data_IF_907247597623
#
_entry.id   IF_907247597623
#
_cell.length_a   1.000
_cell.length_b   1.000
_cell.length_c   1.000
_cell.angle_alpha   90.00
_cell.angle_beta   90.00
_cell.angle_gamma   90.00
#
_symmetry.space_group_name_H-M   'P 1'
#
loop_
_entity.id
_entity.type
_entity.pdbx_description
1 polymer ?
#
# COMPACT_ATOMS: atom_id res chain seq x y z
N UNK A 1 19.79 -10.80 18.34
CA UNK A 1 18.44 -10.86 17.17
C UNK A 1 17.28 -10.61 17.98
N UNK A 2 17.28 -11.40 19.28
CA UNK A 2 15.96 -11.75 20.57
C UNK A 2 16.00 -10.26 21.26
N UNK A 3 16.75 -9.77 21.68
CA UNK A 3 16.85 -8.85 22.41
C UNK A 3 16.45 -7.34 21.86
N UNK A 4 17.04 -7.39 20.62
CA UNK A 4 16.30 -6.10 19.23
C UNK A 4 15.67 -6.26 19.02
N UNK A 5 14.94 -7.28 18.78
CA UNK A 5 13.32 -7.30 18.09
C UNK A 5 12.25 -6.82 19.41
N UNK A 6 12.78 -8.02 20.67
CA UNK A 6 11.98 -7.30 21.78
C UNK A 6 11.85 -5.52 21.85
N UNK A 7 13.02 -5.40 22.20
CA UNK A 7 13.32 -3.65 22.55
C UNK A 7 12.55 -2.89 21.09
N UNK A 8 12.58 -3.37 20.08
CA UNK A 8 11.78 -2.83 18.87
C UNK A 8 10.28 -3.15 19.52
N UNK A 9 9.36 -3.75 19.47
CA UNK A 9 8.08 -4.22 20.24
C UNK A 9 8.11 -3.46 20.69
N UNK A 10 8.80 -3.55 22.10
CA UNK A 10 8.36 -2.31 22.85
C UNK A 10 8.52 -0.86 22.44
N UNK A 11 9.14 -0.53 21.79
CA UNK A 11 9.25 0.73 21.58
C UNK A 11 8.26 0.74 20.23
N UNK A 12 7.53 -0.07 19.63
CA UNK A 12 6.28 0.27 19.06
C UNK A 12 4.68 0.97 19.95
N UNK A 13 4.62 0.35 21.39
CA UNK A 13 3.83 0.50 22.19
C UNK A 13 3.20 1.90 22.05
N UNK A 14 4.25 2.67 22.90
CA UNK A 14 4.14 4.30 22.82
C UNK A 14 4.16 4.96 21.53
N UNK A 15 4.67 4.64 20.36
CA UNK A 15 3.98 4.73 19.36
C UNK A 15 2.17 4.66 18.70
N UNK A 16 2.31 3.44 19.02
CA UNK A 16 0.51 3.20 18.68
C UNK A 16 -0.32 4.08 19.81
N UNK A 17 0.09 3.90 21.14
CA UNK A 17 -0.30 5.01 22.09
C UNK A 17 -0.64 6.35 21.69
N UNK A 18 0.22 7.32 21.11
CA UNK A 18 0.50 8.30 20.73
C UNK A 18 -0.56 8.09 19.20
N UNK A 19 -0.54 7.54 18.17
CA UNK A 19 -1.55 7.12 17.17
C UNK A 19 -2.65 7.55 17.79
N UNK A 20 -2.95 6.50 18.18
CA UNK A 20 -4.26 6.54 18.30
C UNK A 20 -5.19 7.36 19.30
N UNK A 21 -4.02 8.08 20.08
CA UNK A 21 -5.21 9.34 20.63
C UNK A 21 -5.14 10.61 19.56
N UNK A 22 -4.29 10.53 18.56
CA UNK A 22 -4.66 11.65 17.30
C UNK A 22 -5.64 11.02 16.25
N UNK A 23 -5.47 9.61 16.29
CA UNK A 23 -6.76 9.28 15.22
C UNK A 23 -8.19 9.61 16.23
N UNK A 24 -8.04 8.94 17.23
CA UNK A 24 -9.78 9.25 18.01
C UNK A 24 -9.82 11.16 18.20
N UNK A 25 -8.95 11.79 18.31
CA UNK A 25 -8.89 12.80 18.31
C UNK A 25 -9.37 13.66 17.21
N UNK A 26 -8.69 13.34 15.76
CA UNK A 26 -8.92 13.69 14.82
C UNK A 26 -10.63 12.97 14.22
N UNK A 27 -10.67 12.12 14.18
CA UNK A 27 -11.83 11.43 14.16
C UNK A 27 -13.57 11.89 14.91
N UNK A 28 -13.04 12.60 16.08
CA UNK A 28 -14.61 13.17 16.69
C UNK A 28 -14.06 14.67 16.60
N UNK A 29 -12.90 15.35 16.29
CA UNK A 29 -13.37 16.75 15.49
C UNK A 29 -13.54 16.72 14.23
N UNK A 30 -13.71 15.50 13.57
CA UNK A 30 -14.53 15.40 11.51
C UNK A 30 -16.07 16.28 12.03
N UNK A 31 -16.30 17.35 11.40
CA UNK A 31 -17.47 17.96 11.48
C UNK A 31 -18.46 16.76 10.91
N UNK A 32 -19.72 16.17 11.70
CA UNK A 32 -20.73 15.59 11.21
C UNK A 32 -21.48 15.24 12.40
N UNK A 33 -22.67 14.32 12.90
CA UNK A 33 -23.26 13.36 14.12
C UNK A 33 -23.47 11.76 13.39
N UNK A 34 -22.63 10.94 14.11
CA UNK A 34 -22.95 9.71 13.64
C UNK A 34 -23.99 9.29 14.31
N UNK A 35 -24.96 10.01 15.14
CA UNK A 35 -26.23 9.50 14.92
C UNK A 35 -27.22 9.62 13.92
N UNK A 36 -26.68 10.83 13.24
CA UNK A 36 -26.97 10.96 12.11
C UNK A 36 -26.42 10.12 10.49
N UNK A 37 -25.73 9.57 10.80
CA UNK A 37 -24.82 8.48 9.71
C UNK A 37 -25.72 7.59 10.35
N UNK A 38 -26.35 7.18 11.56
CA UNK A 38 -27.09 5.50 12.30
C UNK A 38 -28.23 5.75 11.21
N UNK A 39 -28.77 7.01 11.23
CA UNK A 39 -30.49 6.77 11.05
C UNK A 39 -30.34 6.65 9.04
N UNK A 40 -29.15 7.22 8.58
CA UNK A 40 -29.17 8.10 7.15
C UNK A 40 -29.90 9.38 7.36
N UNK A 41 -28.92 9.53 5.79
CA UNK A 41 -29.19 11.14 5.71
C UNK A 41 -30.94 11.61 5.21
N UNK A 42 -31.46 12.29 5.81
CA UNK A 42 -33.14 12.49 5.79
C UNK A 42 -34.06 11.61 6.48
N UNK A 43 -33.60 10.62 7.22
CA UNK A 43 -34.34 10.13 8.20
C UNK A 43 -35.31 11.12 9.20
N UNK A 44 -36.53 10.85 9.27
CA UNK A 44 -37.49 11.37 10.01
C UNK A 44 -37.38 10.98 11.30
N UNK A 45 -36.44 11.06 12.33
CA UNK A 45 -36.55 10.00 13.46
C UNK A 45 -37.17 11.19 14.60
N UNK A 46 -36.97 10.55 15.74
CA UNK A 46 -37.71 11.90 16.70
C UNK A 46 -36.46 11.83 17.68
N UNK A 47 -36.76 13.07 18.72
CA UNK A 47 -35.21 12.93 19.26
C UNK A 47 -35.01 11.92 20.41
N UNK A 48 -36.16 11.27 20.74
CA UNK A 48 -36.02 10.38 21.54
C UNK A 48 -35.32 9.28 21.00
N UNK A 49 -35.14 9.32 20.05
CA UNK A 49 -34.47 7.65 18.96
C UNK A 49 -32.99 7.91 18.76
N UNK A 50 -33.07 9.75 18.89
CA UNK A 50 -31.50 10.33 18.25
C UNK A 50 -30.68 9.72 20.17
N UNK A 51 -31.43 10.60 21.15
CA UNK A 51 -31.16 10.28 22.16
C UNK A 51 -30.25 8.89 22.79
N UNK A 52 -31.54 7.86 22.72
CA UNK A 52 -31.21 6.54 22.59
C UNK A 52 -29.98 5.92 21.49
N UNK A 53 -30.07 5.94 20.66
CA UNK A 53 -28.99 5.79 19.75
C UNK A 53 -27.57 6.42 19.80
N UNK A 54 -27.43 7.69 20.97
CA UNK A 54 -26.34 8.31 21.49
C UNK A 54 -26.19 8.00 22.93
N UNK A 55 -27.10 7.00 23.71
CA UNK A 55 -26.37 6.18 24.78
C UNK A 55 -25.92 4.77 24.19
N UNK A 56 -26.41 4.59 23.28
CA UNK A 56 -26.39 2.90 22.88
C UNK A 56 -24.73 3.27 22.04
N UNK A 57 -24.17 4.12 21.43
CA UNK A 57 -22.74 4.28 21.07
C UNK A 57 -21.86 5.39 21.94
N UNK A 58 -22.22 4.97 23.32
CA UNK A 58 -21.84 5.96 23.92
C UNK A 58 -20.85 7.05 23.96
N UNK A 59 -21.97 8.11 23.49
CA UNK A 59 -21.58 9.32 22.68
C UNK A 59 -22.47 10.43 24.14
N UNK A 60 -22.67 9.97 24.92
CA UNK A 60 -23.12 10.89 25.83
C UNK A 60 -22.32 10.87 27.28
N UNK A 61 -21.05 9.84 26.93
CA UNK A 61 -19.96 9.62 27.79
C UNK A 61 -18.83 11.20 27.50
N UNK A 62 -18.18 11.73 28.43
CA UNK A 62 -17.26 12.64 28.16
C UNK A 62 -16.52 11.73 27.26
N UNK A 63 -15.63 12.92 26.30
CA UNK A 63 -14.33 12.38 25.53
C UNK A 63 -13.48 11.54 26.01
N UNK A 64 -12.67 11.57 27.05
CA UNK A 64 -11.48 11.02 27.91
C UNK A 64 -12.36 10.02 28.01
N UNK A 65 -13.59 8.97 28.37
CA UNK A 65 -14.17 7.90 28.63
C UNK A 65 -14.51 7.28 27.29
N UNK A 66 -14.76 8.14 25.97
CA UNK A 66 -15.25 7.25 25.15
C UNK A 66 -13.63 6.90 24.29
N UNK A 67 -12.62 7.72 24.34
CA UNK A 67 -11.64 6.66 24.34
C UNK A 67 -10.53 5.92 25.25
N UNK A 68 -10.82 5.75 26.52
CA UNK A 68 -10.60 4.61 27.54
C UNK A 68 -11.56 3.59 26.73
N UNK A 69 -12.66 3.57 26.93
CA UNK A 69 -13.68 2.59 26.38
C UNK A 69 -12.79 1.90 24.96
N UNK A 70 -12.91 2.65 23.74
CA UNK A 70 -12.52 2.61 22.92
C UNK A 70 -11.15 1.60 22.60
N UNK A 71 -10.27 2.29 23.55
CA UNK A 71 -8.79 1.49 23.44
C UNK A 71 -8.83 0.39 24.23
N UNK A 72 -9.67 0.31 25.51
CA UNK A 72 -10.13 -1.00 26.17
C UNK A 72 -10.39 -2.44 24.85
N UNK A 73 -11.47 -2.22 24.46
CA UNK A 73 -12.12 -2.85 23.37
C UNK A 73 -11.35 -3.52 22.13
N UNK A 74 -10.40 -2.54 21.64
CA UNK A 74 -9.40 -2.89 20.47
C UNK A 74 -8.70 -3.77 21.45
N UNK A 75 -8.17 -3.40 22.78
CA UNK A 75 -7.11 -4.21 23.47
C UNK A 75 -7.64 -5.94 23.48
N UNK A 76 -8.40 -6.10 23.41
CA UNK A 76 -9.40 -7.35 23.33
C UNK A 76 -10.05 -7.98 22.21
N UNK A 77 -9.25 -7.28 21.22
CA UNK A 77 -9.64 -7.83 19.75
C UNK A 77 -11.04 -7.01 18.97
N UNK A 78 -11.85 -6.67 20.07
CA UNK A 78 -13.24 -6.09 19.18
C UNK A 78 -12.99 -4.64 18.90
N UNK A 79 -13.00 -4.45 17.29
CA UNK A 79 -12.65 -3.38 16.58
C UNK A 79 -14.51 -2.70 16.13
N UNK A 80 -15.26 -3.18 17.08
CA UNK A 80 -16.41 -2.58 17.07
C UNK A 80 -17.24 -3.52 15.20
N UNK A 81 -19.02 -2.25 15.36
CA UNK A 81 -19.67 -3.24 14.28
C UNK A 81 -19.57 -1.57 13.23
N UNK A 82 -19.46 -1.60 11.88
CA UNK A 82 -19.63 -0.72 10.84
C UNK A 82 -21.13 -0.79 10.81
N UNK A 83 -21.57 1.04 11.03
CA UNK A 83 -23.19 1.17 10.91
C UNK A 83 -23.48 1.51 9.44
N UNK A 84 -22.39 1.16 8.41
CA UNK A 84 -23.20 1.12 7.13
C UNK A 84 -23.02 0.06 6.44
N UNK A 85 -22.41 -0.53 6.62
CA UNK A 85 -21.72 -1.73 5.82
C UNK A 85 -22.67 -3.09 7.03
N UNK A 86 -23.46 -2.77 8.16
CA UNK A 86 -24.02 -3.62 9.15
C UNK A 86 -23.18 -4.84 9.33
N UNK A 87 -21.61 -4.93 9.63
CA UNK A 87 -21.08 -6.10 9.76
C UNK A 87 -19.60 -5.36 10.33
N UNK A 88 -19.21 -7.00 11.62
CA UNK A 88 -17.96 -6.71 12.54
C UNK A 88 -16.96 -5.93 11.29
N UNK A 89 -16.15 -5.05 12.14
CA UNK A 89 -14.67 -4.33 11.34
C UNK A 89 -13.78 -5.00 11.04
N UNK A 90 -13.82 -6.15 12.23
CA UNK A 90 -12.47 -7.10 12.01
C UNK A 90 -12.70 -8.14 10.53
N UNK A 91 -14.11 -8.64 10.19
CA UNK A 91 -14.44 -9.13 8.73
C UNK A 91 -13.98 -8.16 7.66
N UNK A 92 -14.30 -6.76 8.12
CA UNK A 92 -14.69 -6.10 6.66
C UNK A 92 -12.99 -5.31 5.93
N UNK A 93 -12.36 -5.48 7.18
CA UNK A 93 -10.82 -5.20 7.21
C UNK A 93 -9.81 -6.79 6.63
N UNK A 94 -10.61 -7.78 7.06
CA UNK A 94 -10.04 -8.91 6.94
C UNK A 94 -10.42 -9.06 5.38
N UNK A 95 -11.21 -9.11 4.70
CA UNK A 95 -12.17 -8.71 3.43
C UNK A 95 -11.22 -8.72 2.47
N UNK A 96 -10.56 -6.95 2.84
CA UNK A 96 -10.53 -6.29 1.77
C UNK A 96 -8.60 -6.08 2.05
N UNK A 97 -7.96 -6.12 3.43
CA UNK A 97 -6.67 -6.17 3.33
C UNK A 97 -5.92 -7.17 2.23
N UNK A 98 -6.31 -8.13 1.66
CA UNK A 98 -5.62 -8.96 0.81
C UNK A 98 -5.81 -8.16 -0.58
N UNK A 99 -6.95 -7.72 -1.39
CA UNK A 99 -7.21 -7.11 -2.29
C UNK A 99 -6.22 -6.22 -2.50
N UNK A 100 -5.91 -5.25 -1.52
CA UNK A 100 -4.95 -4.09 -1.65
C UNK A 100 -3.53 -4.69 -1.25
N UNK A 101 -3.28 -5.93 -0.72
CA UNK A 101 -2.07 -6.68 -0.46
C UNK A 101 -1.80 -6.95 -1.94
N UNK A 102 -2.80 -7.76 -2.87
CA UNK A 102 -2.79 -8.53 -4.01
C UNK A 102 -2.13 -7.07 -5.17
N UNK A 103 -3.00 -5.72 -5.45
CA UNK A 103 -2.67 -5.20 -5.89
C UNK A 103 -0.98 -4.43 -5.79
N UNK A 104 -1.06 -4.44 -4.69
CA UNK A 104 0.79 -3.73 -4.47
C UNK A 104 1.54 -4.63 -4.69
N UNK A 105 1.99 -5.96 -4.40
CA UNK A 105 2.38 -7.08 -4.96
C UNK A 105 2.75 -7.68 -6.37
N UNK A 106 1.47 -7.69 -7.27
CA UNK A 106 2.03 -7.23 -8.42
C UNK A 106 2.41 -6.46 -8.98
N UNK A 107 2.00 -5.43 -8.81
CA UNK A 107 2.66 -4.23 -9.06
C UNK A 107 3.76 -3.34 -8.94
N UNK A 108 4.37 -4.15 -7.66
CA UNK A 108 5.68 -3.91 -7.32
C UNK A 108 6.72 -5.10 -8.24
N UNK A 109 6.04 -6.28 -8.57
CA UNK A 109 6.64 -7.33 -9.06
C UNK A 109 6.78 -6.53 -10.74
N UNK A 110 6.01 -6.63 -11.12
CA UNK A 110 6.10 -5.92 -12.35
C UNK A 110 7.30 -4.62 -12.69
N UNK A 111 6.83 -3.69 -11.88
CA UNK A 111 8.20 -3.00 -11.60
C UNK A 111 9.23 -3.53 -11.48
N UNK A 112 9.79 -4.26 -10.42
CA UNK A 112 11.07 -4.75 -10.63
C UNK A 112 11.58 -5.43 -11.78
N UNK A 113 10.57 -6.13 -12.64
CA UNK A 113 10.98 -6.69 -13.13
C UNK A 113 11.57 -5.85 -14.50
N UNK A 114 10.93 -4.55 -14.92
CA UNK A 114 11.08 -3.62 -15.61
C UNK A 114 12.61 -2.92 -14.82
N UNK A 115 12.59 -2.44 -14.16
CA UNK A 115 13.55 -1.59 -13.30
C UNK A 115 14.97 -1.67 -13.45
N UNK A 116 15.06 -3.09 -13.07
CA UNK A 116 16.09 -3.64 -12.77
C UNK A 116 17.22 -4.29 -13.94
N UNK A 117 16.47 -4.28 -14.90
CA UNK A 117 17.06 -4.33 -16.34
C UNK A 117 17.59 -3.38 -16.98
N UNK A 118 16.07 -2.11 -16.73
CA UNK A 118 16.38 -0.99 -17.21
C UNK A 118 17.69 -0.12 -16.65
N UNK A 119 17.70 0.26 -15.32
CA UNK A 119 19.05 0.48 -14.46
C UNK A 119 20.40 -0.19 -14.70
N UNK A 120 20.41 -1.14 -14.47
CA UNK A 120 21.66 -1.93 -15.32
C UNK A 120 22.14 -1.68 -16.50
N UNK A 121 21.16 -1.26 -17.51
CA UNK A 121 21.40 -1.09 -18.62
C UNK A 121 21.81 0.57 -18.63
N UNK A 122 20.99 1.21 -18.10
CA UNK A 122 21.53 2.69 -17.58
C UNK A 122 23.11 3.09 -17.34
N UNK A 123 23.25 2.07 -16.32
CA UNK A 123 24.33 2.25 -15.83
C UNK A 123 25.59 2.18 -16.60
N UNK A 124 25.68 1.21 -17.33
CA UNK A 124 26.08 -0.39 -18.49
C UNK A 124 26.13 1.44 -19.75
N UNK A 125 25.59 2.14 -20.20
CA UNK A 125 25.32 3.20 -21.19
C UNK A 125 25.11 4.30 -20.70
N UNK A 126 25.97 4.95 -19.27
CA UNK A 126 25.88 5.68 -18.99
C UNK A 126 26.21 7.05 -20.22
N UNK A 127 25.06 8.24 -19.97
CA UNK A 127 25.25 9.46 -21.29
C UNK A 127 25.10 8.58 -21.87
N UNK A 128 24.63 7.69 -22.59
CA UNK A 128 23.73 7.35 -23.91
C UNK A 128 22.18 7.98 -23.88
N UNK A 129 21.67 8.27 -25.32
CA UNK A 129 21.03 8.47 -25.66
C UNK A 129 19.38 7.16 -24.82
N UNK A 130 20.11 6.01 -24.67
CA UNK A 130 18.76 5.25 -24.03
C UNK A 130 19.44 5.57 -22.29
N UNK A 131 20.52 6.28 -21.37
CA UNK A 131 19.96 6.72 -20.38
C UNK A 131 19.38 8.16 -20.28
N UNK A 132 19.31 8.82 -20.94
CA UNK A 132 19.04 9.74 -20.80
C UNK A 132 17.47 9.98 -21.06
N UNK A 133 16.75 8.98 -21.90
CA UNK A 133 15.20 8.75 -22.65
C UNK A 133 15.00 7.96 -20.89
N UNK A 134 15.32 6.98 -20.21
CA UNK A 134 14.87 6.47 -19.23
C UNK A 134 15.01 7.33 -18.18
N UNK A 135 16.36 7.92 -18.02
CA UNK A 135 15.85 9.48 -16.92
C UNK A 135 15.08 9.91 -16.57
N UNK A 136 14.87 10.62 -17.95
CA UNK A 136 13.80 11.59 -18.06
C UNK A 136 12.09 10.82 -18.05
N UNK A 137 11.98 9.33 -18.35
CA UNK A 137 11.15 8.92 -18.60
C UNK A 137 10.53 8.50 -16.77
N UNK A 138 11.77 8.35 -16.11
CA UNK A 138 11.71 8.06 -14.55
C UNK A 138 11.41 9.28 -13.51
N UNK A 139 11.58 10.94 -14.15
CA UNK A 139 11.35 11.64 -13.80
C UNK A 139 9.99 12.11 -13.84
N UNK A 140 9.61 11.81 -15.21
CA UNK A 140 8.01 11.81 -14.99
C UNK A 140 7.19 10.82 -14.03
N UNK A 141 7.68 10.08 -14.43
CA UNK A 141 7.19 8.99 -13.17
C UNK A 141 7.20 9.34 -12.29
N UNK A 142 8.06 9.89 -11.57
CA UNK A 142 7.74 10.41 -10.02
C UNK A 142 6.99 11.96 -9.80
N UNK A 143 6.92 12.96 -11.15
CA UNK A 143 6.35 14.00 -10.94
C UNK A 143 5.06 14.00 -11.42
N UNK A 144 4.57 12.78 -12.36
CA UNK A 144 3.08 13.12 -12.26
C UNK A 144 2.39 12.37 -11.20
N UNK A 145 1.16 13.41 -10.68
CA UNK A 145 0.23 12.44 -9.87
C UNK A 145 -0.08 11.49 -10.11
N UNK A 146 -0.30 10.37 -9.49
CA UNK A 146 -0.40 8.29 -9.71
C UNK A 146 -1.96 8.81 -10.22
N UNK A 147 -2.92 9.64 -9.25
CA UNK A 147 -4.58 9.78 -9.86
C UNK A 147 -4.37 10.22 -11.51
N UNK A 148 -3.61 11.47 -11.32
CA UNK A 148 -3.41 11.79 -13.21
C UNK A 148 -3.70 10.56 -14.28
N UNK A 149 -2.34 10.40 -13.38
CA UNK A 149 -2.22 9.30 -14.64
C UNK A 149 -3.44 8.12 -14.55
N UNK A 150 -3.44 7.76 -13.52
CA UNK A 150 -4.71 6.51 -13.76
C UNK A 150 -5.94 6.90 -14.89
N UNK A 151 -6.41 8.57 -14.78
CA UNK A 151 -7.58 9.05 -15.41
C UNK A 151 -7.16 9.13 -16.74
N UNK A 152 -5.60 9.32 -16.65
CA UNK A 152 -5.26 9.58 -18.35
C UNK A 152 -4.97 8.14 -19.31
N UNK A 153 -4.48 7.11 -18.62
CA UNK A 153 -4.86 5.52 -19.19
C UNK A 153 -6.20 5.28 -18.97
N UNK A 154 -7.15 5.41 -18.17
CA UNK A 154 -8.40 5.27 -17.97
C UNK A 154 -8.97 6.21 -19.59
N UNK A 155 -9.11 7.23 -19.33
CA UNK A 155 -9.36 7.72 -20.84
C UNK A 155 -9.01 7.08 -22.36
N UNK A 156 -7.53 7.20 -22.44
CA UNK A 156 -6.48 6.85 -23.76
C UNK A 156 -6.84 5.18 -23.78
N UNK A 157 -7.00 4.38 -22.37
CA UNK A 157 -6.67 2.66 -23.08
C UNK A 157 -8.28 2.50 -22.54
N UNK A 158 -8.60 2.55 -21.30
CA UNK A 158 -9.82 2.22 -21.30
C UNK A 158 -10.78 1.95 -21.55
N UNK A 159 -11.25 3.37 -22.08
CA UNK A 159 -12.36 3.58 -23.26
C UNK A 159 -12.40 3.28 -24.07
N UNK A 160 -11.19 3.24 -24.64
CA UNK A 160 -10.82 3.01 -26.50
C UNK A 160 -10.66 1.51 -26.61
N UNK A 161 -10.37 0.65 -25.60
CA UNK A 161 -10.66 -0.67 -25.97
C UNK A 161 -11.40 -1.37 -25.67
N UNK A 162 -12.29 -1.92 -26.17
CA UNK A 162 -12.87 -2.92 -25.89
C UNK A 162 -13.32 -3.89 -25.03
N UNK A 163 -13.94 -4.37 -24.12
CA UNK A 163 -13.70 -5.22 -22.78
C UNK A 163 -12.74 -4.79 -22.16
N UNK A 164 -11.67 -3.66 -21.99
CA UNK A 164 -10.87 -3.36 -20.95
C UNK A 164 -11.87 -2.96 -19.56
N UNK A 165 -12.01 -3.32 -18.97
CA UNK A 165 -12.41 -2.92 -17.50
C UNK A 165 -11.53 -1.67 -17.19
N UNK A 166 -12.31 -0.32 -16.53
CA UNK A 166 -12.07 0.51 -16.24
C UNK A 166 -12.38 0.69 -14.70
N UNK A 167 -13.04 -0.25 -14.09
CA UNK A 167 -13.61 -0.04 -12.29
C UNK A 167 -14.05 -1.30 -12.10
N UNK A 168 -13.87 -1.63 -10.30
CA UNK A 168 -13.66 -2.86 -9.84
C UNK A 168 -12.35 -3.96 -9.93
N UNK A 169 -12.94 -5.08 -9.29
CA UNK A 169 -11.77 -6.11 -9.29
C UNK A 169 -12.18 -7.56 -10.19
N UNK A 170 -13.51 -7.88 -10.21
CA UNK A 170 -14.03 -8.60 -10.70
C UNK A 170 -15.32 -7.93 -11.41
N UNK A 171 -15.43 -8.65 -12.99
CA UNK A 171 -16.81 -8.76 -13.53
C UNK A 171 -17.96 -8.84 -12.84
N UNK A 172 -18.98 -7.66 -12.50
CA UNK A 172 -20.18 -8.19 -11.62
C UNK A 172 -21.15 -8.87 -11.67
N UNK A 173 -21.22 -9.17 -13.33
CA UNK A 173 -22.44 -10.55 -14.02
C UNK A 173 -21.33 -11.69 -13.29
N UNK A 174 -20.52 -12.20 -14.01
CA UNK A 174 -19.36 -13.37 -13.69
C UNK A 174 -19.44 -14.01 -12.26
N UNK A 175 -19.12 -12.48 -11.55
CA UNK A 175 -18.98 -12.90 -9.99
C UNK A 175 -20.44 -13.34 -9.49
N UNK A 176 -21.27 -13.09 -9.71
CA UNK A 176 -22.90 -12.71 -9.11
C UNK A 176 -23.47 -14.40 -9.90
N UNK A 177 -23.08 -15.03 -11.14
CA UNK A 177 -23.44 -15.79 -11.54
C UNK A 177 -22.55 -17.28 -11.08
N UNK A 178 -21.30 -17.08 -10.80
CA UNK A 178 -20.07 -17.64 -10.36
C UNK A 178 -19.52 -17.79 -11.67
N UNK A 179 -18.18 -18.31 -11.03
CA UNK A 179 -17.24 -18.33 -12.05
C UNK A 179 -17.62 -19.61 -12.91
N UNK A 180 -17.05 -19.97 -13.95
CA UNK A 180 -17.50 -22.03 -14.79
C UNK A 180 -16.09 -22.14 -14.07
N UNK A 181 -14.89 -21.89 -13.52
CA UNK A 181 -13.84 -22.23 -13.45
C UNK A 181 -12.71 -21.57 -12.39
N UNK A 182 -11.67 -22.11 -12.28
CA UNK A 182 -10.71 -21.26 -10.80
C UNK A 182 -10.05 -20.01 -12.03
N UNK A 183 -9.70 -20.75 -13.23
CA UNK A 183 -8.73 -19.96 -14.16
C UNK A 183 -9.51 -19.08 -14.35
N UNK A 184 -10.89 -19.21 -14.84
CA UNK A 184 -11.97 -17.61 -15.37
C UNK A 184 -11.61 -17.05 -14.51
N UNK A 185 -12.16 -17.10 -12.93
CA UNK A 185 -11.78 -16.20 -11.65
C UNK A 185 -10.48 -15.37 -11.68
N UNK A 186 -9.35 -16.44 -12.03
CA UNK A 186 -8.07 -15.72 -12.19
C UNK A 186 -7.32 -14.71 -13.18
N UNK A 187 -8.49 -14.97 -14.24
CA UNK A 187 -8.38 -14.42 -15.82
C UNK A 187 -9.12 -13.23 -15.56
N UNK A 188 -10.05 -12.83 -15.25
CA UNK A 188 -11.20 -11.48 -14.72
C UNK A 188 -10.35 -10.92 -13.74
N UNK A 189 -10.20 -11.54 -12.68
CA UNK A 189 -9.04 -10.46 -11.71
C UNK A 189 -7.86 -9.94 -12.67
N UNK A 190 -7.10 -10.64 -13.27
CA UNK A 190 -6.16 -10.51 -13.88
C UNK A 190 -6.42 -9.24 -14.98
N UNK A 191 -7.54 -9.57 -15.67
CA UNK A 191 -8.03 -8.15 -16.81
C UNK A 191 -8.46 -6.61 -16.01
N UNK A 192 -9.14 -7.33 -14.52
CA UNK A 192 -9.45 -5.82 -14.30
C UNK A 192 -8.19 -5.18 -13.14
N UNK A 193 -7.15 -5.85 -13.21
CA UNK A 193 -5.58 -5.51 -12.66
C UNK A 193 -4.66 -4.58 -13.39
N UNK A 194 -5.66 -5.03 -14.64
CA UNK A 194 -4.02 -4.28 -15.83
C UNK A 194 -4.13 -2.75 -15.58
N UNK A 195 -4.95 -2.07 -16.04
CA UNK A 195 -4.92 -0.22 -15.72
C UNK A 195 -4.28 0.19 -14.26
N UNK A 196 -5.09 -0.50 -12.74
CA UNK A 196 -4.12 -0.23 -11.54
C UNK A 196 -2.83 -0.46 -11.56
N UNK A 197 -2.32 -2.06 -12.24
CA UNK A 197 -1.15 -2.07 -12.09
C UNK A 197 -0.09 -1.47 -12.62
N UNK A 198 -0.48 -1.24 -13.70
CA UNK A 198 0.36 -0.45 -14.83
C UNK A 198 0.62 0.92 -13.71
N UNK A 199 -0.58 2.09 -13.28
CA UNK A 199 -0.20 2.79 -12.76
C UNK A 199 0.38 2.83 -11.72
N UNK A 200 0.49 1.93 -10.92
CA UNK A 200 1.69 1.84 -9.58
C UNK A 200 2.96 1.24 -9.94
N UNK A 201 3.25 0.41 -10.75
CA UNK A 201 4.38 -0.23 -11.06
C UNK A 201 5.10 0.88 -12.22
N UNK A 202 4.49 2.20 -12.77
CA UNK A 202 4.86 2.78 -13.05
C UNK A 202 5.81 4.16 -12.85
N UNK A 203 4.78 4.27 -11.20
CA UNK A 203 5.53 5.25 -10.01
C UNK A 203 6.69 4.72 -9.18
N UNK A 204 6.44 2.82 -8.91
CA UNK A 204 7.42 2.26 -8.44
C UNK A 204 8.50 2.30 -9.46
N UNK A 205 8.46 1.63 -10.61
CA UNK A 205 9.56 1.17 -11.41
C UNK A 205 10.33 2.79 -11.80
N UNK A 206 9.61 3.77 -11.99
CA UNK A 206 10.88 5.62 -11.27
C UNK A 206 11.54 5.61 -10.58
N UNK A 207 11.49 4.64 -9.49
CA UNK A 207 12.03 4.93 -8.21
C UNK A 207 12.84 4.06 -7.99
N UNK A 208 12.75 2.78 -8.43
CA UNK A 208 13.87 1.64 -8.57
C UNK A 208 14.67 1.60 -9.78
N UNK A 209 14.02 2.06 -10.68
CA UNK A 209 15.29 2.03 -12.09
C UNK A 209 16.72 2.73 -11.64
N UNK A 210 16.00 4.43 -10.91
CA UNK A 210 16.82 5.06 -10.45
C UNK A 210 18.33 5.02 -9.52
N UNK A 211 17.44 3.87 -8.48
CA UNK A 211 18.10 3.48 -7.10
C UNK A 211 18.79 2.71 -8.12
N UNK A 212 18.49 1.38 -9.02
CA UNK A 212 19.52 0.55 -9.59
C UNK A 212 20.63 0.88 -10.10
N UNK A 213 20.19 2.10 -11.70
CA UNK A 213 20.89 2.92 -12.20
C UNK A 213 22.36 3.11 -11.37
N UNK A 214 21.60 4.02 -10.62
CA UNK A 214 22.98 4.88 -8.87
C UNK A 214 23.94 3.83 -8.45
N UNK A 215 23.25 2.77 -7.57
CA UNK A 215 23.99 1.39 -7.20
C UNK A 215 24.85 1.21 -8.11
N UNK A 216 24.42 0.90 -9.56
CA UNK A 216 25.70 0.17 -10.52
C UNK A 216 26.53 0.83 -11.09
N UNK A 217 25.88 2.67 -11.20
CA UNK A 217 26.87 3.17 -11.86
C UNK A 217 28.54 3.45 -10.34
N UNK A 218 28.04 3.69 -9.86
CA UNK A 218 29.10 3.43 -8.24
C UNK A 218 29.85 2.17 -8.17
N UNK A 219 28.94 0.99 -8.14
CA UNK A 219 30.08 -0.24 -8.26
C UNK A 219 30.55 -0.68 -10.06
N UNK A 220 30.01 -0.32 -10.94
CA UNK A 220 30.97 -0.73 -12.33
C UNK A 220 32.42 0.17 -11.89
N UNK A 221 32.59 1.00 -11.43
CA UNK A 221 34.43 1.82 -11.38
C UNK A 221 34.65 0.82 -10.21
N UNK A 222 34.47 0.20 -9.44
CA UNK A 222 35.54 -0.51 -8.45
C UNK A 222 36.43 -1.55 -8.67
N UNK A 223 37.52 -1.47 -8.03
CA UNK A 223 38.49 -1.81 -8.56
C UNK A 223 38.18 -3.83 -8.54
N UNK A 224 37.87 -4.37 -7.88
CA UNK A 224 37.21 -5.87 -8.31
C UNK A 224 36.91 -6.26 -9.49
N UNK A 225 35.63 -5.16 -9.78
CA UNK A 225 34.94 -5.13 -11.17
C UNK A 225 35.99 -5.20 -12.24
N UNK A 226 36.90 -4.34 -11.99
CA UNK A 226 38.03 -4.34 -12.83
C UNK A 226 39.09 -5.66 -12.92
N UNK A 227 39.41 -6.16 -11.85
CA UNK A 227 39.90 -7.17 -11.98
C UNK A 227 39.32 -8.11 -12.51
N UNK A 228 38.10 -8.39 -12.50
CA UNK A 228 37.16 -9.43 -12.99
C UNK A 228 37.78 -9.03 -14.89
N UNK A 229 37.40 -7.89 -15.43
CA UNK A 229 37.66 -7.44 -16.55
C UNK A 229 38.93 -8.33 -17.20
N UNK A 230 40.20 -7.88 -15.81
CA UNK A 230 41.39 -8.22 -16.51
C UNK A 230 41.81 -9.35 -16.80
N UNK A 231 40.91 -10.69 -15.80
CA UNK A 231 40.62 -12.01 -16.24
C UNK A 231 40.23 -12.51 -17.12
N UNK A 232 39.72 -11.49 -18.21
CA UNK A 232 39.05 -12.11 -19.32
C UNK A 232 37.75 -12.48 -18.93
N UNK A 233 37.10 -12.26 -18.10
CA UNK A 233 35.75 -12.81 -17.82
C UNK A 233 34.95 -12.39 -18.65
N UNK A 234 33.81 -12.74 -19.46
CA UNK A 234 32.82 -12.06 -20.23
C UNK A 234 31.94 -10.76 -19.60
N UNK A 235 31.62 -9.88 -20.64
CA UNK A 235 31.51 -8.58 -20.10
C UNK A 235 29.73 -9.04 -19.55
N UNK A 236 29.01 -10.20 -20.03
CA UNK A 236 27.86 -9.65 -19.12
C UNK A 236 27.93 -10.87 -17.76
N UNK A 237 28.82 -11.46 -17.49
CA UNK A 237 29.19 -11.92 -16.22
C UNK A 237 30.22 -11.03 -15.30
N UNK A 238 30.56 -10.49 -15.68
CA UNK A 238 31.36 -9.07 -14.96
C UNK A 238 30.19 -8.54 -14.12
N UNK A 239 29.05 -7.86 -15.35
CA UNK A 239 28.26 -6.49 -14.95
C UNK A 239 26.78 -7.33 -14.23
N UNK A 240 26.24 -8.81 -14.39
CA UNK A 240 25.82 -9.15 -13.91
C UNK A 240 26.20 -10.17 -12.49
N UNK A 241 27.39 -11.00 -12.27
CA UNK A 241 27.34 -11.35 -11.51
C UNK A 241 28.70 -10.91 -10.29
N UNK A 242 29.09 -9.94 -10.81
CA UNK A 242 30.43 -9.36 -10.09
C UNK A 242 29.80 -8.11 -9.25
N UNK A 243 29.51 -7.03 -10.67
CA UNK A 243 28.87 -5.87 -10.32
C UNK A 243 27.45 -6.01 -9.23
N UNK A 244 26.48 -5.78 -10.39
CA UNK A 244 25.08 -6.02 -10.08
C UNK A 244 25.03 -6.62 -8.45
N UNK A 245 25.67 -7.99 -8.25
CA UNK A 245 25.57 -8.62 -6.78
C UNK A 245 25.78 -8.07 -5.96
N UNK A 246 26.71 -6.83 -5.70
CA UNK A 246 27.01 -6.12 -4.88
C UNK A 246 26.17 -4.28 -4.63
N UNK A 247 25.92 -4.32 -6.08
CA UNK A 247 24.78 -3.23 -6.36
C UNK A 247 23.86 -3.32 -5.85
N UNK A 248 23.16 -4.67 -5.53
CA UNK A 248 21.55 -4.93 -4.88
C UNK A 248 21.25 -4.97 -3.53
N UNK A 249 22.65 -4.76 -2.58
CA UNK A 249 22.42 -4.37 -1.38
C UNK A 249 21.70 -3.13 -1.06
N UNK A 250 21.62 -1.99 -1.52
CA UNK A 250 20.86 -1.20 -1.20
C UNK A 250 19.17 -0.91 -1.77
N UNK A 251 19.52 -1.83 -2.90
CA UNK A 251 17.63 -2.03 -3.47
C UNK A 251 16.98 -3.11 -2.28
N UNK A 252 17.71 -4.14 -2.06
CA UNK A 252 17.30 -5.14 -0.59
C UNK A 252 16.80 -3.86 0.45
N UNK A 253 17.65 -3.22 0.72
CA UNK A 253 17.06 -2.32 1.39
C UNK A 253 16.15 -1.43 1.33
N UNK A 254 15.85 -0.67 0.01
CA UNK A 254 14.73 -0.44 -0.22
C UNK A 254 13.39 -1.45 -0.36
N UNK A 255 13.63 -2.42 -0.57
CA UNK A 255 12.65 -3.77 -1.14
C UNK A 255 12.06 -3.80 0.75
N UNK A 256 13.05 -4.05 1.74
CA UNK A 256 12.21 -3.68 3.06
C UNK A 256 11.74 -2.97 3.27
N UNK A 257 12.51 -1.24 3.23
CA UNK A 257 10.87 -0.38 3.42
C UNK A 257 10.10 -0.37 2.69
N UNK A 258 9.65 -0.70 1.39
CA UNK A 258 8.54 -0.72 1.07
C UNK A 258 7.59 -2.08 1.46
N UNK A 259 8.04 -2.80 1.99
CA UNK A 259 7.00 -3.89 2.82
C UNK A 259 6.30 -3.33 3.71
N UNK A 260 5.91 -2.27 4.26
CA UNK A 260 4.42 -1.85 5.31
C UNK A 260 3.74 -1.23 4.07
N UNK A 261 4.15 -0.50 2.87
CA UNK A 261 3.24 -0.25 1.89
C UNK A 261 2.58 -0.82 0.97
N UNK A 262 2.80 -2.12 1.40
CA UNK A 262 2.19 -3.53 0.68
C UNK A 262 0.94 -3.51 1.14
N UNK A 263 0.63 -3.18 2.49
CA UNK A 263 -1.02 -3.17 2.87
C UNK A 263 -1.40 -2.13 3.26
N UNK A 264 -0.62 -0.71 3.11
CA UNK A 264 -1.71 0.82 3.37
C UNK A 264 -2.16 1.11 2.65
N UNK A 265 -2.53 0.53 1.38
CA UNK A 265 -3.92 0.78 0.79
C UNK A 265 -3.26 2.02 -0.35
N UNK A 266 -3.55 2.47 -1.82
CA UNK A 266 -3.39 3.02 -2.46
C UNK A 266 -4.80 3.95 -2.85
N UNK A 267 -4.99 4.57 -1.53
CA UNK A 267 -6.42 5.02 -1.08
C UNK A 267 -7.05 5.79 -2.35
N UNK A 268 -6.23 6.83 -2.77
CA UNK A 268 -6.98 7.63 -4.12
C UNK A 268 -7.34 6.55 -5.52
N UNK A 269 -6.19 5.72 -5.24
CA UNK A 269 -5.92 5.08 -6.89
C UNK A 269 -7.14 3.75 -6.64
N UNK A 270 -6.71 3.45 -5.37
CA UNK A 270 -8.24 2.18 -5.00
C UNK A 270 -9.68 2.87 -5.64
N UNK A 271 -10.13 4.17 -4.94
CA UNK A 271 -10.89 4.97 -5.19
C UNK A 271 -11.44 5.14 -6.48
N UNK A 272 -10.32 5.90 -7.87
CA UNK A 272 -10.77 6.38 -8.59
C UNK A 272 -11.26 4.59 -9.62
N UNK A 273 -10.03 3.31 -9.38
CA UNK A 273 -10.56 2.26 -9.96
C UNK A 273 -11.66 1.43 -9.22
N UNK A 274 -12.14 2.01 -8.20
CA UNK A 274 -13.11 1.46 -7.44
C UNK A 274 -12.78 0.03 -7.43
N UNK A 275 -11.52 -0.11 -6.72
CA UNK A 275 -10.93 -1.11 -6.84
C UNK A 275 -11.30 -1.46 -4.88
N UNK A 276 -11.85 -3.24 -4.59
CA UNK A 276 -11.83 -3.15 -3.75
C UNK A 276 -10.98 -3.46 -2.56
N UNK A 277 -10.56 -2.53 -1.78
CA UNK A 277 -9.23 -2.40 -0.99
C UNK A 277 -9.37 -1.98 0.19
N UNK A 278 -8.93 -1.57 1.18
CA UNK A 278 -8.74 -0.89 2.78
C UNK A 278 -8.82 0.68 2.14
N UNK A 279 -8.28 1.09 1.58
CA UNK A 279 -8.24 2.28 0.90
C UNK A 279 -9.39 3.05 0.40
N UNK A 280 -9.87 2.36 -0.24
CA UNK A 280 -11.47 2.43 -1.00
C UNK A 280 -12.62 2.60 0.46
N UNK A 281 -12.01 1.27 1.12
CA UNK A 281 -13.33 1.28 2.58
C UNK A 281 -12.70 2.73 3.21
N UNK A 282 -11.66 2.66 3.60
CA UNK A 282 -11.30 4.49 4.36
C UNK A 282 -12.25 5.15 3.93
N UNK A 283 -12.08 5.65 2.69
CA UNK A 283 -12.34 6.88 2.18
C UNK A 283 -14.36 7.44 2.09
N UNK A 284 -15.07 5.70 1.68
CA UNK A 284 -16.26 5.36 2.18
C UNK A 284 -16.45 5.53 3.13
N UNK A 285 -16.11 4.92 4.62
CA UNK A 285 -16.20 4.92 6.12
C UNK A 285 -16.40 6.32 5.94
N UNK A 286 -14.82 7.35 5.78
CA UNK A 286 -15.10 8.68 6.11
C UNK A 286 -16.41 9.81 5.40
N UNK A 287 -16.50 9.35 4.14
CA UNK A 287 -18.08 10.13 3.58
C UNK A 287 -18.98 9.98 4.21
N UNK A 288 -19.33 8.06 4.40
CA UNK A 288 -20.32 7.90 5.26
C UNK A 288 -20.70 7.91 6.67
N UNK A 289 -19.48 8.73 7.38
CA UNK A 289 -19.55 8.99 8.96
C UNK A 289 -19.30 8.13 10.03
N UNK A 290 -19.11 6.74 9.03
CA UNK A 290 -18.90 5.70 9.94
C UNK A 290 -17.77 5.59 10.65
N UNK A 291 -17.51 6.35 11.77
CA UNK A 291 -16.49 6.57 12.93
C UNK A 291 -15.67 5.23 13.46
N UNK A 292 -16.88 4.64 13.57
CA UNK A 292 -16.03 3.03 14.61
C UNK A 292 -15.23 2.09 12.93
N UNK A 293 -15.70 2.30 12.04
CA UNK A 293 -14.89 1.74 10.57
C UNK A 293 -13.86 2.80 10.49
N UNK A 294 -13.77 3.79 10.31
CA UNK A 294 -12.89 4.56 10.15
C UNK A 294 -11.19 4.47 11.28
N UNK A 295 -11.96 4.76 12.55
CA UNK A 295 -10.47 4.60 13.43
C UNK A 295 -9.97 3.22 13.36
N UNK A 296 -10.86 1.85 12.94
CA UNK A 296 -10.41 0.50 13.46
C UNK A 296 -8.72 0.59 11.80
N UNK A 297 -9.90 1.28 10.88
CA UNK A 297 -8.83 0.94 9.57
C UNK A 297 -7.92 1.96 9.59
N UNK A 298 -7.48 3.22 10.22
CA UNK A 298 -6.26 3.87 10.68
C UNK A 298 -5.37 3.52 11.40
N UNK A 299 -6.16 2.60 12.46
CA UNK A 299 -5.43 2.03 13.36
C UNK A 299 -4.36 0.60 12.83
N UNK A 300 -5.09 0.17 12.35
CA UNK A 300 -4.74 -1.55 11.22
C UNK A 300 -3.44 -1.39 10.69
N UNK A 301 -3.92 -0.15 9.55
CA UNK A 301 -2.28 0.55 8.94
C UNK A 301 -1.65 1.01 9.65
N UNK A 302 -1.52 1.91 10.79
CA UNK A 302 -0.77 1.97 11.71
C UNK A 302 0.12 0.72 12.40
N UNK A 303 -0.55 -0.48 12.34
CA UNK A 303 0.16 -1.40 13.60
C UNK A 303 0.64 -2.24 12.19
N UNK A 304 0.37 -2.00 10.92
CA UNK A 304 0.95 -3.11 9.78
C UNK A 304 1.51 -2.06 9.56
N UNK A 305 1.85 -0.83 9.20
CA UNK A 305 2.93 -0.12 9.09
C UNK A 305 4.18 -0.28 10.05
N UNK A 306 4.04 -0.37 11.46
CA UNK A 306 5.10 -0.73 12.24
C UNK A 306 5.33 -2.38 12.24
N UNK A 307 4.74 -2.82 11.87
CA UNK A 307 5.49 -4.70 11.73
C UNK A 307 6.10 -4.26 10.47
N UNK A 308 5.75 -3.63 9.59
CA UNK A 308 6.40 -3.71 8.44
C UNK A 308 7.76 -3.18 8.63
N UNK A 309 7.80 -2.11 9.35
CA UNK A 309 9.20 -1.70 9.62
C UNK A 309 10.01 -2.12 10.62
N UNK A 310 9.40 -3.04 11.58
CA UNK A 310 9.84 -4.14 12.02
C UNK A 310 10.23 -5.40 11.22
N UNK A 311 10.23 -5.77 10.08
CA UNK A 311 10.56 -6.55 9.26
C UNK A 311 11.62 -6.17 8.40
N UNK A 312 11.03 -4.68 8.18
CA UNK A 312 12.53 -4.36 7.26
C UNK A 312 13.63 -4.25 8.64
N UNK A 313 13.60 -3.72 9.50
CA UNK A 313 14.55 -3.58 10.83
C UNK A 313 15.26 -5.10 10.51
N UNK A 314 14.69 -6.33 10.89
CA UNK A 314 15.06 -7.61 11.06
C UNK A 314 15.91 -7.50 9.31
N UNK A 315 15.19 -7.53 8.62
CA UNK A 315 15.90 -7.82 7.09
C UNK A 315 17.42 -7.10 6.75
N UNK A 316 17.72 -5.31 7.38
CA UNK A 316 18.57 -5.14 7.58
C UNK A 316 19.53 -5.65 8.44
N UNK A 317 19.61 -6.34 9.31
CA UNK A 317 20.37 -6.93 10.47
C UNK A 317 21.08 -8.25 10.30
N UNK A 318 20.04 -8.75 9.04
CA UNK A 318 20.02 -10.19 8.41
C UNK A 318 21.35 -9.88 7.19
N UNK A 319 21.19 -8.75 6.55
CA UNK A 319 21.66 -8.74 4.80
C UNK A 319 23.21 -7.43 5.36
N UNK A 320 23.14 -6.75 6.60
CA UNK A 320 24.81 -6.13 7.17
C UNK A 320 24.57 -6.45 8.49
N UNK A 321 25.69 -7.50 8.59
CA UNK A 321 26.29 -8.06 10.18
C UNK A 321 26.68 -7.07 10.70
N UNK A 322 26.78 -5.45 10.37
CA UNK A 322 28.16 -4.76 10.91
C UNK A 322 26.49 -3.48 12.12
N UNK A 323 25.39 -4.16 11.97
CA UNK A 323 24.87 -3.16 12.31
C UNK A 323 24.05 -3.52 13.58
N UNK A 324 24.82 -4.70 14.69
CA UNK A 324 24.86 -5.65 15.69
C UNK A 324 25.36 -4.33 17.08
#
# INVERSE_FOLDING_TARGET
MLKYVFKRILAMIPVLFIISIVIFGTVKAMPGDEVTAYFGAGSKVTQEQRDHVRELLGLDKSLPEQYVRWVGRMCTGDLGSSITLKKPVGTIIGDYVWNTFYLNVVSLIVALIFAIPVGIKQAVKKGSVFDNFWTVFSLLGISVPTFFFALVLIFFIGLNIPGMPINGMRDTMLSSFGYSSIFQEIGDIALHSILPVIVLAFSSFASFSRYVRNSMVEVINMDYVRTARSKGLKEKTVIYKHAFKNAQIPLVTLLGLYIPSLFSGAVILESVFIWPGIGKVLIDAINQRDNSLVMACLMFSALLMLLGNLLSDICYTLVDPRIK
#
